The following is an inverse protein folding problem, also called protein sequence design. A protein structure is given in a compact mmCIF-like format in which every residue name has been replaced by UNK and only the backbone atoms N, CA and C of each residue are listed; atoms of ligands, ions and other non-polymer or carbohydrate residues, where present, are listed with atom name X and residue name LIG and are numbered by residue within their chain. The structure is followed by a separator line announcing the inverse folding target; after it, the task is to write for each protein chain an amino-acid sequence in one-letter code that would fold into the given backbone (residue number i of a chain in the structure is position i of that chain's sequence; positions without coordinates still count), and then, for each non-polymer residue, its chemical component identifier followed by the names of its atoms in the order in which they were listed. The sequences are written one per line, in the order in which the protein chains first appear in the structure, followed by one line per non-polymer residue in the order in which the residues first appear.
data_IF_943570140950
#
_entry.id   IF_943570140950
#
_cell.length_a   1.000
_cell.length_b   1.000
_cell.length_c   1.000
_cell.angle_alpha   90.00
_cell.angle_beta   90.00
_cell.angle_gamma   90.00
#
_symmetry.space_group_name_H-M   'P 1'
#
loop_
_entity.id
_entity.type
_entity.pdbx_description
1 polymer ?
#
# COMPACT_ATOMS: atom_id res chain seq x y z
N UNK A 1 -12.54 8.27 -24.20
CA UNK A 1 -12.40 8.28 -23.19
C UNK A 1 -11.21 6.95 -23.48
N UNK A 2 -11.24 5.72 -23.97
CA UNK A 2 -10.43 4.74 -24.67
C UNK A 2 -9.23 5.39 -25.07
N UNK A 3 -9.05 6.30 -25.97
CA UNK A 3 -7.96 5.94 -26.48
C UNK A 3 -6.49 6.42 -25.86
N UNK A 4 -6.85 7.30 -24.86
CA UNK A 4 -6.23 7.90 -23.86
C UNK A 4 -5.02 7.32 -22.91
N UNK A 5 -6.00 5.84 -22.73
CA UNK A 5 -4.82 4.63 -22.06
C UNK A 5 -4.10 3.40 -22.53
N UNK A 6 -3.77 4.16 -23.96
CA UNK A 6 -2.57 3.05 -24.75
C UNK A 6 -1.91 4.01 -25.40
N UNK A 7 -1.56 5.39 -25.28
CA UNK A 7 -0.49 6.41 -25.90
C UNK A 7 0.76 6.39 -25.18
N UNK A 8 1.73 5.75 -24.43
CA UNK A 8 2.94 6.07 -23.72
C UNK A 8 3.38 7.35 -24.24
N UNK A 9 3.53 7.72 -25.37
CA UNK A 9 3.50 9.30 -26.02
C UNK A 9 3.09 10.53 -25.34
N UNK A 10 1.99 10.36 -24.70
CA UNK A 10 1.68 11.57 -24.07
C UNK A 10 1.77 11.50 -22.65
N UNK A 11 2.46 10.55 -22.15
CA UNK A 11 2.69 10.56 -20.62
C UNK A 11 4.27 11.44 -20.92
N UNK A 12 4.04 12.47 -21.37
CA UNK A 12 5.31 13.27 -20.81
C UNK A 12 5.39 13.97 -19.52
N UNK A 13 6.51 13.43 -19.15
CA UNK A 13 7.15 13.61 -17.67
C UNK A 13 5.77 13.83 -16.26
N UNK A 14 4.69 13.45 -16.72
CA UNK A 14 4.17 13.80 -15.02
C UNK A 14 4.34 12.45 -14.42
N UNK A 15 4.57 12.90 -13.04
CA UNK A 15 4.18 11.88 -11.95
C UNK A 15 3.30 10.87 -12.00
N UNK A 16 3.49 9.54 -11.66
CA UNK A 16 2.11 8.75 -11.24
C UNK A 16 1.27 9.09 -10.25
N UNK A 17 1.27 9.99 -9.86
CA UNK A 17 0.45 10.81 -9.04
C UNK A 17 -0.47 11.82 -9.78
N UNK A 18 0.24 12.64 -10.55
CA UNK A 18 -0.51 13.77 -11.45
C UNK A 18 -1.49 13.24 -12.43
N UNK A 19 -1.16 11.82 -13.17
CA UNK A 19 -1.44 10.76 -14.01
C UNK A 19 -2.88 10.74 -12.98
N UNK A 20 -3.01 9.61 -11.94
CA UNK A 20 -3.94 9.22 -11.57
C UNK A 20 -4.94 10.46 -10.68
N UNK A 21 -4.44 12.03 -10.97
CA UNK A 21 -5.57 13.10 -10.70
C UNK A 21 -6.07 13.73 -12.10
N UNK A 22 -5.31 13.57 -13.01
CA UNK A 22 -6.29 13.64 -14.12
C UNK A 22 -7.05 12.38 -14.62
N UNK A 23 -6.83 11.60 -14.60
CA UNK A 23 -7.67 10.33 -14.83
C UNK A 23 -9.16 10.72 -14.32
N UNK A 24 -8.70 10.67 -12.58
CA UNK A 24 -9.93 11.00 -12.05
C UNK A 24 -10.61 12.35 -12.49
N UNK A 25 -10.04 13.35 -12.63
CA UNK A 25 -11.07 15.24 -12.84
C UNK A 25 -11.66 14.48 -14.52
N UNK A 26 -10.67 13.71 -15.53
CA UNK A 26 -11.36 13.58 -16.57
C UNK A 26 -12.82 12.62 -16.76
N UNK A 27 -12.90 11.30 -15.59
CA UNK A 27 -13.84 10.90 -15.23
C UNK A 27 -15.34 11.91 -14.30
N UNK A 28 -14.85 12.62 -13.77
CA UNK A 28 -15.61 13.78 -13.04
C UNK A 28 -16.57 14.39 -13.75
N UNK A 29 -15.17 14.81 -14.67
CA UNK A 29 -16.14 15.92 -15.79
C UNK A 29 -17.06 15.48 -16.74
N UNK A 30 -16.65 14.10 -17.53
CA UNK A 30 -17.51 13.67 -17.56
C UNK A 30 -18.80 13.13 -17.11
N UNK A 31 -18.93 12.62 -16.35
CA UNK A 31 -19.81 12.25 -15.25
C UNK A 31 -20.82 13.75 -15.02
N UNK A 32 -19.93 14.71 -14.76
CA UNK A 32 -21.67 16.40 -14.90
C UNK A 32 -21.66 16.52 -16.06
N UNK A 33 -20.79 16.39 -17.00
CA UNK A 33 -21.56 16.71 -18.43
C UNK A 33 -22.42 15.76 -18.66
N UNK A 34 -22.67 14.79 -18.15
CA UNK A 34 -23.57 14.08 -18.69
C UNK A 34 -24.72 13.51 -17.62
N UNK A 35 -24.88 14.62 -16.54
CA UNK A 35 -25.78 15.07 -15.57
C UNK A 35 -25.51 13.32 -14.99
N UNK A 36 -24.85 12.83 -14.72
CA UNK A 36 -24.94 11.44 -13.37
C UNK A 36 -24.15 11.68 -12.17
N UNK A 37 -23.51 12.97 -12.03
CA UNK A 37 -22.56 13.29 -10.76
C UNK A 37 -23.88 13.28 -9.75
N UNK A 38 -24.23 12.61 -8.83
CA UNK A 38 -24.75 12.53 -7.87
C UNK A 38 -24.47 12.71 -6.53
N UNK A 39 -23.20 12.18 -6.39
CA UNK A 39 -22.75 12.04 -5.55
C UNK A 39 -20.73 12.04 -5.54
N UNK A 40 -20.13 12.67 -4.83
CA UNK A 40 -18.51 12.76 -4.88
C UNK A 40 -17.91 11.32 -4.77
N UNK A 41 -17.62 10.49 -6.04
CA UNK A 41 -17.01 9.09 -5.39
C UNK A 41 -15.37 8.73 -5.92
N UNK A 42 -14.61 8.10 -5.14
CA UNK A 42 -13.55 7.59 -5.98
C UNK A 42 -13.42 6.64 -6.68
N UNK A 43 -12.93 7.34 -8.01
CA UNK A 43 -12.89 6.54 -8.73
C UNK A 43 -11.09 6.03 -8.98
N UNK A 44 -11.51 4.84 -9.21
CA UNK A 44 -10.31 3.51 -9.04
C UNK A 44 -9.76 4.00 -10.49
N UNK A 45 -8.37 3.74 -10.55
CA UNK A 45 -7.85 4.42 -12.19
C UNK A 45 -7.49 2.79 -12.48
N UNK A 46 -7.76 2.08 -11.95
CA UNK A 46 -7.54 0.49 -12.84
C UNK A 46 -8.84 -0.32 -11.60
N UNK A 47 -9.59 -0.98 -12.68
CA UNK A 47 -10.22 -1.92 -12.04
C UNK A 47 -8.69 -3.27 -11.79
N UNK A 48 -8.75 -3.96 -10.36
CA UNK A 48 -7.80 -5.05 -10.05
C UNK A 48 -7.82 -6.03 -10.74
N UNK A 49 -7.08 -6.63 -11.84
CA UNK A 49 -7.66 -7.53 -12.52
C UNK A 49 -7.56 -8.98 -11.38
N UNK A 50 -7.94 -9.64 -11.41
CA UNK A 50 -8.21 -10.78 -10.75
C UNK A 50 -7.99 -11.99 -11.49
N UNK A 51 -7.53 -13.25 -10.74
CA UNK A 51 -7.36 -14.28 -11.29
C UNK A 51 -8.68 -14.68 -12.02
N UNK A 52 -8.41 -15.85 -12.79
CA UNK A 52 -9.55 -15.90 -13.25
C UNK A 52 -9.92 -17.53 -13.51
N UNK A 53 -8.89 -17.89 -12.57
CA UNK A 53 -9.27 -19.79 -12.53
C UNK A 53 -10.01 -19.94 -10.75
N UNK A 54 -10.81 -20.24 -11.33
CA UNK A 54 -11.81 -20.44 -9.78
C UNK A 54 -10.85 -21.27 -8.23
N UNK A 55 -10.28 -21.87 -8.00
CA UNK A 55 -8.98 -22.25 -7.35
C UNK A 55 -8.33 -21.30 -6.85
N UNK A 56 -8.16 -20.31 -7.72
CA UNK A 56 -6.66 -19.33 -7.35
C UNK A 56 -7.96 -17.94 -6.75
N UNK A 57 -9.27 -17.78 -7.17
CA UNK A 57 -10.17 -16.82 -6.67
C UNK A 57 -10.53 -17.84 -5.21
N UNK A 58 -11.09 -19.02 -4.99
CA UNK A 58 -11.10 -19.25 -3.09
C UNK A 58 -9.75 -19.01 -2.80
N UNK A 59 -9.06 -19.32 -2.72
CA UNK A 59 -7.37 -19.43 -2.00
C UNK A 59 -7.17 -17.87 -1.88
N UNK A 60 -7.55 -16.84 -2.95
CA UNK A 60 -7.42 -15.57 -2.32
C UNK A 60 -8.77 -14.73 -1.29
N UNK A 61 -10.06 -15.57 -1.44
CA UNK A 61 -10.62 -15.17 -0.93
C UNK A 61 -10.57 -15.78 1.07
N UNK A 62 -10.37 -17.01 0.74
CA UNK A 62 -9.78 -17.66 2.00
C UNK A 62 -8.52 -17.24 3.06
N UNK A 63 -7.56 -16.70 2.16
CA UNK A 63 -6.81 -15.79 2.62
C UNK A 63 -6.96 -14.98 3.42
N UNK A 64 -8.04 -13.78 2.72
CA UNK A 64 -8.27 -12.52 3.18
C UNK A 64 -9.34 -12.82 4.82
N UNK A 65 -9.95 -13.93 4.84
CA UNK A 65 -10.49 -14.51 5.64
C UNK A 65 -9.60 -14.56 7.13
N UNK A 66 -9.22 -15.57 6.73
CA UNK A 66 -7.85 -15.51 7.83
C UNK A 66 -7.02 -14.16 8.69
N UNK A 67 -6.85 -13.18 7.51
CA UNK A 67 -6.06 -12.04 7.54
C UNK A 67 -7.23 -11.18 8.42
N UNK A 68 -8.63 -11.38 8.33
CA UNK A 68 -9.50 -11.09 9.30
C UNK A 68 -9.62 -11.52 10.54
N UNK A 69 -9.64 -12.37 10.45
CA UNK A 69 -10.11 -13.81 11.71
C UNK A 69 -8.41 -13.41 12.82
N UNK A 70 -7.20 -13.07 12.45
CA UNK A 70 -6.06 -12.67 12.92
C UNK A 70 -6.39 -11.46 13.12
N UNK A 71 -7.47 -10.36 12.99
CA UNK A 71 -7.52 -8.79 13.85
C UNK A 71 -6.63 -7.95 12.48
N UNK A 72 -6.85 -8.27 11.29
CA UNK A 72 -5.63 -7.31 10.82
C UNK A 72 -6.70 -6.37 10.05
N UNK A 73 -6.06 -5.20 9.87
CA UNK A 73 -6.79 -3.53 9.62
C UNK A 73 -7.24 -4.03 8.02
N UNK A 74 -8.10 -3.21 7.47
CA UNK A 74 -8.67 -3.61 6.22
C UNK A 74 -8.01 -2.77 4.96
N UNK A 75 -7.15 -2.07 5.79
CA UNK A 75 -5.62 -1.56 4.53
C UNK A 75 -4.88 -2.38 4.76
N UNK A 76 -4.46 -2.99 5.48
CA UNK A 76 -3.32 -4.28 5.77
C UNK A 76 -3.85 -5.45 4.57
N UNK A 77 -5.38 -5.72 5.10
CA UNK A 77 -5.74 -7.27 3.91
C UNK A 77 -5.87 -6.59 2.64
N UNK A 78 -6.27 -5.33 2.31
CA UNK A 78 -6.26 -4.92 1.06
C UNK A 78 -4.91 -5.18 0.35
N UNK A 79 -3.89 -4.65 1.16
CA UNK A 79 -2.28 -4.50 0.75
C UNK A 79 -1.79 -5.81 0.34
N UNK A 80 -2.12 -6.92 1.55
CA UNK A 80 -1.84 -8.57 1.16
C UNK A 80 -2.14 -9.02 0.18
N UNK A 81 -3.50 -9.04 0.27
CA UNK A 81 -4.39 -9.65 -0.97
C UNK A 81 -3.79 -9.57 -2.68
N UNK A 82 -3.63 -7.49 -2.41
CA UNK A 82 -3.03 -7.30 -4.17
C UNK A 82 -1.80 -8.14 -4.08
N UNK A 83 -0.53 -8.28 -2.99
CA UNK A 83 0.62 -8.77 -3.33
C UNK A 83 0.21 -10.40 -3.88
N UNK A 84 -0.30 -10.89 -3.24
CA UNK A 84 -1.17 -12.42 -3.30
C UNK A 84 -1.63 -12.34 -4.59
N UNK A 85 -2.32 -11.77 -5.26
CA UNK A 85 -3.06 -11.51 -6.57
C UNK A 85 -2.55 -11.57 -7.74
N UNK A 86 -1.18 -10.18 -7.63
CA UNK A 86 -0.03 -10.49 -8.99
C UNK A 86 1.12 -11.31 -8.55
N UNK A 87 1.11 -12.56 -7.50
CA UNK A 87 1.50 -13.92 -8.08
C UNK A 87 0.70 -14.45 -8.46
N UNK A 88 -0.52 -14.88 -8.20
CA UNK A 88 -1.64 -15.88 -8.83
C UNK A 88 -2.02 -15.45 -10.02
N UNK A 89 -1.96 -14.23 -10.90
CA UNK A 89 -2.04 -13.71 -12.32
C UNK A 89 -0.70 -13.93 -12.92
N UNK A 90 0.74 -14.11 -12.05
CA UNK A 90 1.57 -14.43 -12.90
C UNK A 90 1.84 -16.09 -13.35
N UNK A 91 1.37 -16.55 -12.19
CA UNK A 91 1.40 -18.13 -12.65
C UNK A 91 0.07 -18.49 -13.61
N UNK A 92 -0.86 -18.21 -13.32
CA UNK A 92 -1.93 -17.94 -14.85
C UNK A 92 -1.48 -17.82 -16.06
N UNK A 93 -0.73 -16.87 -15.97
CA UNK A 93 -0.08 -16.28 -17.20
C UNK A 93 1.23 -17.48 -17.92
N UNK A 94 1.68 -18.35 -16.85
CA UNK A 94 3.13 -19.22 -17.00
C UNK A 94 2.42 -20.58 -17.40
N UNK A 95 0.85 -20.46 -17.69
CA UNK A 95 -0.53 -21.71 -17.49
C UNK A 95 -0.14 -22.24 -16.65
N UNK A 96 0.00 -21.96 -15.42
CA UNK A 96 -0.50 -22.84 -14.09
C UNK A 96 -1.37 -22.36 -13.63
N UNK A 97 -2.17 -23.43 -13.48
CA UNK A 97 -3.83 -23.22 -12.95
C UNK A 97 -4.23 -23.98 -12.06
N UNK A 98 -3.34 -24.75 -11.12
CA UNK A 98 -3.38 -25.48 -9.86
C UNK A 98 -2.21 -25.28 -9.12
N UNK A 99 -2.50 -25.11 -7.95
CA UNK A 99 -1.70 -24.82 -6.86
C UNK A 99 -0.73 -25.48 -6.25
N UNK A 100 -1.30 -26.74 -6.59
CA UNK A 100 -0.56 -28.33 -6.74
C UNK A 100 0.56 -28.37 -7.37
N UNK A 101 1.04 -27.73 -8.51
CA UNK A 101 1.72 -27.87 -9.96
C UNK A 101 2.61 -26.90 -9.54
N UNK A 102 2.81 -26.33 -8.51
CA UNK A 102 3.61 -25.27 -8.18
C UNK A 102 4.78 -25.82 -7.83
N UNK A 103 6.05 -25.29 -8.01
CA UNK A 103 7.49 -25.57 -7.85
C UNK A 103 8.10 -24.55 -7.52
N UNK A 104 9.21 -24.75 -6.57
CA UNK A 104 10.84 -23.66 -6.40
C UNK A 104 10.32 -23.03 -7.17
N UNK A 105 11.35 -23.41 -8.43
CA UNK A 105 11.80 -23.22 -9.69
C UNK A 105 10.86 -21.62 -10.43
N UNK A 106 8.71 -21.74 -10.13
CA UNK A 106 8.37 -20.59 -10.71
C UNK A 106 7.94 -19.83 -9.77
N UNK A 107 8.02 -19.67 -8.25
CA UNK A 107 8.74 -18.50 -7.45
C UNK A 107 10.07 -17.93 -7.71
N UNK A 108 11.11 -18.35 -8.28
CA UNK A 108 12.54 -17.94 -8.49
C UNK A 108 12.04 -17.06 -9.83
N UNK A 109 11.71 -17.86 -10.90
CA UNK A 109 10.93 -17.14 -11.89
C UNK A 109 10.07 -16.06 -12.06
N UNK A 110 9.19 -16.29 -11.19
CA UNK A 110 8.11 -14.89 -10.61
C UNK A 110 9.59 -13.75 -10.33
N UNK A 111 10.45 -13.93 -9.57
CA UNK A 111 11.29 -12.79 -8.90
C UNK A 111 12.22 -12.58 -9.96
N UNK A 112 12.63 -13.22 -10.75
CA UNK A 112 13.18 -12.66 -12.14
C UNK A 112 12.45 -11.70 -13.48
N UNK A 113 11.38 -11.83 -12.96
CA UNK A 113 10.43 -10.63 -14.19
C UNK A 113 11.15 -8.95 -13.73
N UNK A 114 10.94 -8.22 -14.75
CA UNK A 114 11.29 -6.85 -15.21
C UNK A 114 10.52 -6.38 -13.87
N UNK A 115 9.49 -6.19 -13.49
CA UNK A 115 8.90 -5.63 -12.15
C UNK A 115 9.86 -5.44 -10.87
N UNK A 116 10.43 -6.61 -10.91
CA UNK A 116 11.55 -6.69 -9.84
C UNK A 116 13.15 -6.02 -9.81
N UNK A 117 13.85 -5.95 -11.00
CA UNK A 117 14.31 -5.29 -11.35
C UNK A 117 14.73 -3.89 -10.87
N UNK A 118 14.08 -3.25 -10.62
CA UNK A 118 14.31 -1.33 -10.23
C UNK A 118 13.54 -1.01 -9.22
N UNK A 119 13.05 -2.43 -8.33
CA UNK A 119 12.49 -2.27 -7.49
C UNK A 119 13.24 -2.06 -5.94
N UNK A 120 12.75 -1.02 -5.39
CA UNK A 120 13.13 -0.16 -3.93
C UNK A 120 13.11 -1.44 -2.94
N UNK A 121 14.24 -2.06 -2.16
CA UNK A 121 14.42 -2.94 -1.40
C UNK A 121 13.59 -2.93 -0.25
N UNK A 122 13.06 -1.96 0.40
CA UNK A 122 12.16 -2.27 1.47
C UNK A 122 10.67 -2.54 1.07
N UNK A 123 10.24 -2.01 -0.62
CA UNK A 123 9.03 -2.64 -1.11
C UNK A 123 9.33 -4.43 -1.14
N UNK A 124 10.39 -4.62 -2.05
CA UNK A 124 10.48 -5.70 -1.61
C UNK A 124 10.29 -6.90 -0.62
N UNK A 125 10.95 -6.23 0.04
CA UNK A 125 11.13 -6.71 1.67
C UNK A 125 9.44 -7.25 1.94
N UNK A 126 8.72 -6.03 1.58
CA UNK A 126 7.24 -6.22 2.50
C UNK A 126 6.81 -7.31 1.52
N UNK A 127 7.01 -7.23 0.29
CA UNK A 127 6.44 -8.47 -0.98
C UNK A 127 7.06 -9.95 -0.15
N UNK A 128 7.67 -10.11 0.02
CA UNK A 128 8.32 -11.29 0.43
C UNK A 128 7.85 -11.61 2.04
N UNK A 129 7.86 -10.94 2.57
CA UNK A 129 7.15 -11.44 4.01
C UNK A 129 5.58 -11.81 3.88
N UNK A 130 5.20 -10.71 2.68
CA UNK A 130 3.54 -11.43 2.36
C UNK A 130 3.74 -12.50 1.64
N UNK A 131 4.18 -12.59 0.64
CA UNK A 131 4.19 -13.70 -0.02
C UNK A 131 5.09 -14.91 0.58
N UNK A 132 5.91 -14.75 1.84
CA UNK A 132 5.86 -15.92 2.65
C UNK A 132 4.72 -16.84 3.67
N UNK A 133 4.22 -15.53 4.22
CA UNK A 133 3.20 -15.90 4.90
C UNK A 133 2.02 -16.46 4.10
N UNK A 134 1.59 -16.35 2.99
CA UNK A 134 1.10 -16.65 2.13
C UNK A 134 0.99 -18.19 1.88
N UNK A 135 2.45 -18.77 1.52
CA UNK A 135 3.01 -19.71 1.13
C UNK A 135 2.90 -20.83 2.22
N UNK A 136 3.04 -20.07 3.53
CA UNK A 136 2.62 -20.69 4.73
C UNK A 136 0.91 -21.18 4.75
N UNK A 137 0.62 -20.18 4.75
CA UNK A 137 -1.00 -20.90 4.63
C UNK A 137 -1.64 -21.61 3.78
N UNK A 138 -1.42 -21.72 2.32
CA UNK A 138 -1.73 -22.84 1.26
C UNK A 138 -0.73 -24.07 1.41
N UNK A 139 0.30 -24.08 2.07
CA UNK A 139 0.65 -25.27 2.39
C UNK A 139 0.00 -26.06 3.86
N UNK A 140 -0.13 -24.83 4.84
CA UNK A 140 -0.77 -25.93 6.05
C UNK A 140 -2.35 -26.13 5.49
N UNK A 141 -2.97 -25.13 4.83
CA UNK A 141 -4.50 -25.49 3.56
C UNK A 141 -4.24 -26.74 2.72
N UNK A 142 -3.49 -27.41 2.43
CA UNK A 142 -3.24 -28.34 2.05
C UNK A 142 -3.54 -28.61 0.31
N UNK A 143 -3.13 -27.14 -0.17
CA UNK A 143 -3.35 -26.87 -1.34
C UNK A 143 -2.26 -26.77 -2.28
N UNK A 144 -1.10 -27.63 -1.59
CA UNK A 144 0.67 -27.69 -2.40
C UNK A 144 0.92 -28.91 -1.04
N UNK A 145 1.50 -29.81 -1.90
CA UNK A 145 2.26 -31.17 -0.95
C UNK A 145 3.59 -30.65 -1.07
N UNK A 146 3.82 -29.54 -2.03
CA UNK A 146 5.70 -29.38 -1.84
C UNK A 146 5.90 -28.15 -0.41
N UNK A 147 6.04 -28.89 0.53
CA UNK A 147 6.38 -28.21 2.12
C UNK A 147 7.70 -26.80 1.79
N UNK A 148 8.37 -27.16 0.83
CA UNK A 148 9.46 -26.13 0.51
C UNK A 148 9.27 -24.96 -0.27
N UNK A 149 8.01 -24.53 -0.22
CA UNK A 149 7.83 -23.49 -1.21
C UNK A 149 7.96 -22.04 0.03
N UNK A 150 7.82 -21.88 0.95
CA UNK A 150 7.74 -20.74 1.92
C UNK A 150 9.63 -20.88 2.26
N UNK A 151 10.39 -21.58 1.75
CA UNK A 151 11.55 -21.70 1.74
C UNK A 151 13.03 -21.47 0.67
N UNK A 152 11.90 -21.00 -0.47
CA UNK A 152 12.00 -20.97 -1.51
C UNK A 152 12.53 -19.53 -2.15
N UNK A 153 11.59 -18.72 -1.49
CA UNK A 153 11.57 -17.15 -1.40
C UNK A 153 13.59 -16.79 -0.96
N UNK A 154 13.84 -15.36 -2.46
CA UNK A 154 15.00 -15.19 -2.03
C UNK A 154 15.31 -13.89 -0.20
N UNK A 155 16.34 -14.60 -0.29
CA UNK A 155 16.56 -13.49 1.23
C UNK A 155 17.69 -12.84 0.84
N UNK A 156 16.70 -10.86 1.59
CA UNK A 156 17.82 -10.11 1.21
C UNK A 156 18.07 -9.44 2.61
N UNK A 157 19.39 -9.10 2.64
CA UNK A 157 20.18 -8.43 3.95
C UNK A 157 19.67 -7.04 3.43
N UNK A 158 19.32 -6.43 4.40
CA UNK A 158 18.95 -5.10 4.24
C UNK A 158 20.20 -4.82 5.62
N UNK A 159 21.29 -3.81 4.81
CA UNK A 159 22.00 -2.67 5.89
C UNK A 159 20.93 -1.98 6.81
N UNK A 160 21.33 -2.23 8.04
CA UNK A 160 20.80 -1.08 9.15
C UNK A 160 20.94 0.05 9.02
N UNK A 161 22.15 0.83 8.58
CA UNK A 161 22.93 1.77 8.66
C UNK A 161 22.18 3.01 8.04
N UNK A 162 20.82 3.37 8.79
CA UNK A 162 20.47 4.66 8.01
C UNK A 162 21.00 5.84 9.44
N UNK A 163 21.53 6.31 8.83
CA UNK A 163 21.22 7.98 9.91
C UNK A 163 20.54 8.29 9.80
N UNK A 164 19.68 8.67 11.09
CA UNK A 164 18.40 9.26 10.81
C UNK A 164 18.81 10.30 10.94
N UNK A 165 18.80 11.22 9.66
CA UNK A 165 18.51 12.76 9.75
C UNK A 165 17.36 13.44 10.40
N UNK A 166 18.06 14.41 11.85
CA UNK A 166 17.10 14.76 11.94
C UNK A 166 16.79 16.64 11.59
N UNK A 167 15.38 16.94 11.76
CA UNK A 167 15.50 18.63 11.53
C UNK A 167 16.77 19.25 12.35
N UNK A 168 16.78 20.33 11.01
CA UNK A 168 18.05 21.42 11.29
C UNK A 168 17.24 22.35 12.20
N UNK A 169 18.55 22.50 13.38
CA UNK A 169 17.59 23.51 14.63
C UNK A 169 17.38 25.08 13.91
N UNK A 170 17.79 25.21 12.95
CA UNK A 170 16.90 26.49 12.53
C UNK A 170 15.94 26.65 11.77
N UNK A 171 15.49 25.28 11.12
CA UNK A 171 14.27 25.13 10.53
C UNK A 171 13.50 24.42 11.91
N UNK A 172 13.79 24.35 12.75
CA UNK A 172 12.86 23.92 13.60
C UNK A 172 12.90 25.39 14.30
N UNK A 173 13.54 25.96 15.11
CA UNK A 173 13.18 27.60 15.10
C UNK A 173 12.65 28.83 14.19
N UNK A 174 12.80 28.46 12.76
CA UNK A 174 11.83 28.85 12.25
C UNK A 174 10.28 28.74 12.12
N UNK A 175 10.16 27.37 11.96
CA UNK A 175 8.53 26.65 12.59
C UNK A 175 8.09 27.36 13.76
N UNK A 176 8.85 27.40 14.77
CA UNK A 176 8.22 27.47 16.22
C UNK A 176 7.92 29.30 16.14
N UNK A 177 8.73 30.35 15.39
CA UNK A 177 8.42 31.47 15.02
C UNK A 177 7.46 31.77 14.35
N UNK A 178 6.80 31.65 13.27
CA UNK A 178 6.01 31.63 12.46
C UNK A 178 4.79 31.73 13.33
N UNK A 179 3.81 33.22 13.20
CA UNK A 179 2.94 33.43 13.37
C UNK A 179 2.05 33.16 12.33
N UNK A 180 0.73 32.10 13.14
CA UNK A 180 -0.11 31.76 11.70
C UNK A 180 -1.41 33.18 11.72
N UNK A 181 -1.21 33.73 9.86
CA UNK A 181 -2.40 34.71 10.17
C UNK A 181 -4.05 34.38 10.12
N UNK A 182 -4.05 33.12 10.00
CA UNK A 182 -5.56 32.18 9.24
C UNK A 182 -5.72 30.78 11.13
N UNK A 183 -7.30 30.56 10.78
CA UNK A 183 -7.33 29.16 11.84
C UNK A 183 -6.63 28.02 11.25
N UNK A 184 -6.71 27.72 10.18
CA UNK A 184 -6.72 27.05 9.43
C UNK A 184 -4.95 26.82 9.83
N UNK A 185 -4.30 27.62 9.67
CA UNK A 185 -2.75 27.94 9.87
C UNK A 185 -2.52 27.65 11.17
N UNK A 186 -2.88 28.20 11.98
CA UNK A 186 -3.14 27.78 13.57
C UNK A 186 -3.45 26.50 13.89
N UNK A 187 -4.36 26.00 13.42
CA UNK A 187 -4.54 24.53 12.97
C UNK A 187 -3.21 23.78 12.31
N UNK A 188 -2.92 23.35 11.85
CA UNK A 188 -1.63 23.34 11.28
C UNK A 188 -0.33 23.23 11.91
N UNK A 189 -0.24 24.96 12.59
CA UNK A 189 0.59 25.00 13.26
C UNK A 189 0.59 23.92 14.95
N UNK A 190 -0.35 23.88 15.36
CA UNK A 190 -0.63 23.24 16.94
C UNK A 190 -0.69 21.55 16.50
N UNK A 191 -0.88 20.76 15.27
CA UNK A 191 -0.36 19.79 14.81
C UNK A 191 1.22 19.59 15.06
N UNK A 192 1.61 20.45 14.05
CA UNK A 192 3.09 20.49 13.92
C UNK A 192 4.16 20.62 15.07
N UNK A 193 3.35 21.59 16.44
CA UNK A 193 4.11 21.46 17.45
C UNK A 193 3.98 20.35 18.34
N UNK A 194 2.88 19.69 18.02
CA UNK A 194 2.35 18.63 19.11
C UNK A 194 3.24 16.93 18.12
N UNK A 195 3.19 17.28 16.82
CA UNK A 195 4.55 15.87 16.46
C UNK A 195 5.64 16.37 17.12
N UNK A 196 6.14 17.94 17.07
CA UNK A 196 8.07 17.80 17.31
C UNK A 196 7.76 17.47 19.06
N UNK A 197 7.23 18.35 19.73
CA UNK A 197 7.22 18.10 21.10
C UNK A 197 7.06 17.09 21.71
N UNK A 198 6.43 16.26 21.00
CA UNK A 198 5.78 14.70 22.04
C UNK A 198 6.28 13.27 21.23
N UNK A 199 6.45 14.13 19.73
CA UNK A 199 6.62 12.64 18.68
C UNK A 199 5.94 11.70 18.62
N UNK A 200 4.46 12.01 18.83
CA UNK A 200 3.20 11.57 18.29
C UNK A 200 3.12 11.00 17.30
N UNK A 201 2.47 9.68 16.73
CA UNK A 201 1.98 9.81 15.19
C UNK A 201 0.82 10.28 14.80
N UNK A 202 1.38 10.49 13.66
CA UNK A 202 -0.13 11.48 12.85
C UNK A 202 -1.35 10.37 13.38
N UNK A 203 -1.39 9.22 13.42
CA UNK A 203 -2.52 8.41 13.83
C UNK A 203 -2.83 9.12 15.48
N UNK A 204 -2.10 9.38 16.12
CA UNK A 204 -2.40 9.43 17.04
C UNK A 204 -2.66 10.80 18.01
N UNK A 205 -1.96 12.18 16.81
CA UNK A 205 -2.49 13.56 16.69
C UNK A 205 -4.08 13.29 16.27
N UNK A 206 -4.09 12.46 15.53
CA UNK A 206 -5.80 12.98 14.47
C UNK A 206 -6.86 12.08 15.37
N UNK A 207 -6.40 11.22 16.25
CA UNK A 207 -7.80 10.45 17.15
C UNK A 207 -7.78 11.31 18.59
N UNK A 208 -6.53 12.33 18.77
CA UNK A 208 -6.73 13.20 20.27
C UNK A 208 -7.58 14.21 20.30
N UNK A 209 -8.19 14.33 21.29
CA UNK A 209 -9.59 14.91 22.03
C UNK A 209 -9.32 15.61 23.25
N UNK A 210 -9.99 16.90 23.89
CA UNK A 210 -9.88 17.51 24.54
C UNK A 210 -9.35 17.26 25.70
N UNK A 211 -10.68 15.82 25.85
CA UNK A 211 -10.44 15.24 26.96
C UNK A 211 -9.12 14.45 27.21
N UNK A 212 -8.16 14.35 26.51
CA UNK A 212 -7.20 13.35 26.59
C UNK A 212 -6.18 14.24 26.92
N UNK A 213 -6.15 15.93 26.98
CA UNK A 213 -5.28 16.58 27.44
C UNK A 213 -5.76 16.82 29.29
N UNK A 214 -4.54 16.76 29.72
CA UNK A 214 -4.57 17.51 30.79
C UNK A 214 -4.10 18.69 31.58
N UNK A 215 -5.14 19.68 31.26
CA UNK A 215 -4.66 21.23 30.56
C UNK A 215 -3.77 21.92 32.23
N UNK A 216 -3.74 21.20 33.17
CA UNK A 216 -3.24 21.92 34.92
C UNK A 216 -2.12 21.33 34.72
N UNK A 217 -1.91 19.68 34.29
CA UNK A 217 -0.43 19.03 34.19
C UNK A 217 0.21 19.40 33.02
N UNK A 218 -0.24 19.64 31.80
CA UNK A 218 0.28 19.76 30.52
C UNK A 218 0.51 18.70 30.23
N UNK A 219 -0.17 17.86 30.54
CA UNK A 219 0.30 15.95 30.28
C UNK A 219 -0.95 15.87 28.91
N UNK A 220 -0.51 14.96 28.26
CA UNK A 220 -1.38 14.09 27.44
C UNK A 220 -1.55 12.42 27.65
N UNK A 221 -2.42 12.12 28.08
CA UNK A 221 -3.10 10.84 27.99
C UNK A 221 -3.12 9.82 27.08
#
# INVERSE_FOLDING_TARGET
VNSLDHDPACVLSASYVDWKALHRFVHLLAEHQAGTLTEWRHYLCFTPELPETDEYKNILVEFQEIMKEEGKYPTTIKSYSSIVRRLLLYLESVGITKFSDIRNQNLMDYFQTDRFKNRNLKGFQTELCVLKKFLWFVTDAGYTACKTLPYALPKIRQSRNKIITTIDEKVETDLLEDEPDSLVNKRDQAILLLALHTGLRSCDIRALRFCDIDWEKETIH
#
